data_IF_700157662697
#
_entry.id   IF_700157662697
#
_cell.length_a   1.000
_cell.length_b   1.000
_cell.length_c   1.000
_cell.angle_alpha   90.00
_cell.angle_beta   90.00
_cell.angle_gamma   90.00
#
_symmetry.space_group_name_H-M   'P 1'
#
loop_
_entity.id
_entity.type
_entity.pdbx_description
1 polymer ?
#
# COMPACT_ATOMS: atom_id res chain seq x y z
N UNK A 1 -4.92 -1.00 -11.69
CA UNK A 1 -5.92 -0.11 -11.31
C UNK A 1 -7.21 -0.12 -10.98
N UNK A 2 -8.21 0.43 -10.10
CA UNK A 2 -9.53 0.25 -10.21
C UNK A 2 -10.37 0.29 -11.50
N UNK A 3 -11.68 -0.35 -11.45
CA UNK A 3 -12.47 -0.20 -12.59
C UNK A 3 -13.29 1.31 -13.06
N UNK A 4 -12.76 2.63 -11.94
CA UNK A 4 -13.33 3.86 -12.35
C UNK A 4 -11.91 4.41 -12.33
N UNK A 5 -10.85 3.91 -13.23
CA UNK A 5 -10.14 4.21 -13.23
C UNK A 5 -8.83 4.82 -12.43
N UNK A 6 -9.04 5.22 -11.31
CA UNK A 6 -8.29 5.80 -10.18
C UNK A 6 -7.64 4.28 -10.14
N UNK A 7 -6.01 4.72 -9.20
CA UNK A 7 -5.35 3.79 -9.07
C UNK A 7 -4.90 3.79 -7.73
N UNK A 8 -4.01 2.71 -7.12
CA UNK A 8 -3.43 2.16 -6.05
C UNK A 8 -2.30 1.52 -6.06
N UNK A 9 -1.97 1.57 -5.06
CA UNK A 9 -0.39 0.46 -5.40
C UNK A 9 -0.18 0.34 -4.05
N UNK A 10 0.51 -1.66 -4.18
CA UNK A 10 0.86 -2.27 -2.80
C UNK A 10 2.44 -2.88 -3.43
N UNK A 11 2.63 -2.49 -1.91
CA UNK A 11 3.91 -2.92 -1.79
C UNK A 11 3.91 -4.61 -0.68
N UNK A 12 4.65 -5.66 -1.25
CA UNK A 12 4.62 -7.19 -1.02
C UNK A 12 6.06 -7.17 0.33
N UNK A 13 6.18 -7.65 1.30
CA UNK A 13 7.22 -8.02 1.96
C UNK A 13 6.58 -9.42 2.72
N UNK A 14 7.98 -10.04 2.84
CA UNK A 14 7.19 -11.71 3.72
C UNK A 14 7.25 -11.21 5.13
N UNK A 15 7.90 -10.35 5.73
CA UNK A 15 8.39 -9.98 6.82
C UNK A 15 7.47 -8.97 7.45
N UNK A 16 6.76 -8.69 8.35
CA UNK A 16 6.33 -7.58 9.49
C UNK A 16 7.54 -6.60 9.46
N UNK A 17 8.60 -7.17 10.17
CA UNK A 17 9.62 -5.79 10.38
C UNK A 17 9.86 -5.00 9.29
N UNK A 18 9.17 -5.21 8.15
CA UNK A 18 9.70 -4.83 6.47
C UNK A 18 8.36 -3.44 6.22
N UNK A 19 7.57 -3.60 7.33
CA UNK A 19 6.36 -2.87 6.97
C UNK A 19 6.74 -1.29 6.71
N UNK A 20 7.56 -0.62 7.96
CA UNK A 20 8.06 0.88 7.95
C UNK A 20 8.58 0.72 6.76
N UNK A 21 9.51 0.06 6.29
CA UNK A 21 10.56 0.59 5.18
C UNK A 21 9.68 0.51 3.89
N UNK A 22 8.79 -0.44 3.89
CA UNK A 22 7.84 -0.51 2.58
C UNK A 22 6.80 0.92 2.42
N UNK A 23 6.43 1.29 3.39
CA UNK A 23 5.46 2.30 3.86
C UNK A 23 6.42 3.41 3.37
N UNK A 24 7.56 3.89 3.86
CA UNK A 24 8.38 4.86 3.92
C UNK A 24 8.36 4.95 1.74
N UNK A 25 8.55 3.72 1.41
CA UNK A 25 8.47 3.39 -0.23
C UNK A 25 7.65 3.64 -0.63
N UNK A 26 6.42 3.73 -0.39
CA UNK A 26 4.75 3.86 -1.12
C UNK A 26 5.11 5.28 -0.91
N UNK A 27 5.57 5.48 0.14
CA UNK A 27 5.45 7.47 0.21
C UNK A 27 5.90 8.05 -1.18
N UNK A 28 7.55 7.63 -0.87
CA UNK A 28 8.62 7.89 -2.02
C UNK A 28 7.93 7.99 -3.42
N UNK A 29 7.07 6.65 -3.56
CA UNK A 29 6.74 6.06 -5.04
C UNK A 29 5.47 6.97 -5.23
N UNK A 30 4.31 7.91 -4.44
CA UNK A 30 3.70 8.30 -4.76
C UNK A 30 4.09 9.75 -5.11
N UNK A 31 4.84 10.11 -4.25
CA UNK A 31 5.93 11.55 -4.57
C UNK A 31 6.69 11.95 -5.88
N UNK A 32 6.39 10.26 -6.46
CA UNK A 32 7.22 10.34 -7.99
C UNK A 32 6.22 10.44 -9.05
N UNK A 33 4.77 10.29 -8.95
CA UNK A 33 4.02 9.96 -9.74
C UNK A 33 3.35 11.46 -9.82
N UNK A 34 3.13 12.26 -11.22
CA UNK A 34 2.51 13.02 -11.33
C UNK A 34 0.86 13.03 -11.25
N UNK A 35 0.47 13.39 -9.86
CA UNK A 35 -0.67 13.66 -9.81
C UNK A 35 -2.12 14.32 -10.31
N UNK A 36 -1.73 14.90 -10.89
CA UNK A 36 -2.16 16.11 -11.67
C UNK A 36 -2.49 15.03 -12.90
N UNK A 37 -1.86 14.43 -13.60
CA UNK A 37 -2.76 13.55 -14.82
C UNK A 37 -3.07 12.04 -14.60
N UNK A 38 -2.94 11.58 -13.33
CA UNK A 38 -2.92 10.18 -12.58
C UNK A 38 -4.06 10.68 -11.79
N UNK A 39 -4.30 11.67 -10.68
CA UNK A 39 -5.15 11.56 -9.92
C UNK A 39 -4.46 11.03 -8.33
N UNK A 40 -4.41 11.36 -7.32
CA UNK A 40 -4.24 10.86 -6.27
C UNK A 40 -4.43 9.73 -5.73
N UNK A 41 -3.82 8.48 -5.55
CA UNK A 41 -3.91 7.09 -5.01
C UNK A 41 -5.20 7.13 -4.30
N UNK A 42 -6.12 6.21 -4.74
CA UNK A 42 -7.24 5.78 -4.15
C UNK A 42 -6.91 4.78 -2.85
N UNK A 43 -5.90 4.22 -2.84
CA UNK A 43 -5.12 3.43 -2.08
C UNK A 43 -3.71 3.36 -1.76
N UNK A 44 -2.67 3.24 -0.47
CA UNK A 44 -1.72 2.65 -0.95
C UNK A 44 -1.77 1.76 0.27
N UNK A 45 -0.62 0.30 0.03
CA UNK A 45 -1.03 -0.75 0.99
C UNK A 45 0.27 -1.48 1.11
N UNK A 46 0.54 -1.83 2.05
CA UNK A 46 1.77 -3.16 2.30
C UNK A 46 1.05 -4.06 2.56
N UNK A 47 1.44 -5.46 1.75
CA UNK A 47 1.09 -6.63 2.09
C UNK A 47 1.94 -7.68 2.80
N UNK A 48 1.77 -8.07 3.79
CA UNK A 48 2.70 -8.77 4.70
C UNK A 48 2.61 -10.41 4.76
N UNK A 49 3.60 -11.04 4.98
CA UNK A 49 2.94 -12.58 5.20
C UNK A 49 2.55 -12.80 6.52
N UNK A 50 2.78 -11.71 7.16
CA UNK A 50 2.52 -12.59 8.60
C UNK A 50 1.84 -11.19 9.23
N UNK A 51 1.63 -11.16 10.60
CA UNK A 51 0.51 -10.01 11.48
C UNK A 51 -0.79 -10.20 11.56
N UNK A 52 -1.03 -8.60 12.03
CA UNK A 52 -2.81 -8.34 11.92
C UNK A 52 -2.64 -7.32 10.84
N UNK A 53 -4.05 -6.87 10.80
CA UNK A 53 -4.47 -5.57 9.57
C UNK A 53 -4.64 -4.77 10.28
N UNK A 54 -4.11 -3.02 9.75
CA UNK A 54 -4.45 -2.41 10.34
C UNK A 54 -4.41 -1.31 9.60
N UNK A 55 -4.57 0.15 9.73
CA UNK A 55 -4.11 1.67 8.67
C UNK A 55 -3.20 2.15 9.83
N UNK A 56 -2.17 2.16 9.45
CA UNK A 56 -1.19 3.59 10.11
C UNK A 56 -1.64 4.69 10.07
N UNK A 57 -0.91 5.65 10.59
CA UNK A 57 -1.13 7.04 10.70
C UNK A 57 -0.80 7.41 10.04
N UNK A 58 0.04 7.31 8.61
CA UNK A 58 -0.15 7.67 7.38
C UNK A 58 -1.09 7.72 6.28
N UNK A 59 -2.04 6.89 6.75
CA UNK A 59 -3.03 6.30 5.72
C UNK A 59 -2.58 5.30 5.30
N UNK A 60 -1.66 4.41 5.36
CA UNK A 60 -1.03 2.95 4.49
C UNK A 60 -1.95 1.88 5.15
N UNK A 61 -2.75 1.01 4.52
CA UNK A 61 -2.92 0.00 4.88
C UNK A 61 -2.25 -1.12 5.01
N UNK A 62 -1.92 -1.87 6.46
CA UNK A 62 -1.14 -3.35 6.26
C UNK A 62 -2.19 -4.15 6.18
N UNK A 63 -2.19 -5.27 5.21
CA UNK A 63 -2.76 -6.49 5.39
C UNK A 63 -2.34 -7.65 5.00
N UNK A 64 -2.06 -8.31 6.29
CA UNK A 64 -1.79 -9.40 6.10
C UNK A 64 -2.02 -10.53 4.71
N UNK A 65 -1.20 -11.36 4.02
CA UNK A 65 -1.86 -11.97 2.99
C UNK A 65 -3.04 -12.94 2.95
N UNK A 66 -2.69 -13.33 4.89
CA UNK A 66 -4.12 -14.75 5.13
C UNK A 66 -5.25 -14.02 4.95
N UNK A 67 -5.59 -12.27 4.95
CA UNK A 67 -6.85 -11.31 4.98
C UNK A 67 -7.19 -11.38 3.75
N UNK A 68 -6.48 -11.80 2.47
CA UNK A 68 -7.18 -11.95 1.10
C UNK A 68 -8.08 -12.89 0.86
N UNK A 69 -7.96 -14.26 1.28
CA UNK A 69 -8.96 -15.05 1.32
C UNK A 69 -8.05 -15.90 0.34
N UNK A 70 -8.69 -17.30 -0.16
CA UNK A 70 -8.84 -17.61 -1.64
C UNK A 70 -9.34 -17.24 -2.75
#
# INVERSE_FOLDING_TARGET
>A
QLRDGRWGAIEVKLGQGQVEAAAAGLLRFRQQIDTRRTGEPAFLAVVCGSGYGYRRGDGIAVVPVGALGP
#
